data_IF_130686154339
#
_entry.id   IF_130686154339
#
_cell.length_a   1.000
_cell.length_b   1.000
_cell.length_c   1.000
_cell.angle_alpha   90.00
_cell.angle_beta   90.00
_cell.angle_gamma   90.00
#
_symmetry.space_group_name_H-M   'P 1'
#
loop_
_entity.id
_entity.type
_entity.pdbx_description
1 polymer ?
#
# COMPACT_ATOMS: atom_id res chain seq x y z
N UNK A 1 -4.52 -8.66 -20.41
CA UNK A 1 -4.51 -7.80 -19.07
C UNK A 1 -3.47 -6.25 -19.57
N UNK A 2 -3.89 -5.54 -18.87
CA UNK A 2 -2.87 -4.24 -18.65
C UNK A 2 -1.42 -4.44 -17.35
N UNK A 3 -0.74 -4.17 -17.36
CA UNK A 3 0.47 -4.46 -17.07
C UNK A 3 0.00 -3.45 -15.66
N UNK A 4 0.54 -3.94 -14.60
CA UNK A 4 0.40 -3.51 -13.51
C UNK A 4 1.40 -2.46 -12.74
N UNK A 5 1.33 -1.41 -12.90
CA UNK A 5 1.78 -0.42 -12.00
C UNK A 5 2.10 -0.64 -10.51
N UNK A 6 3.10 0.31 -10.18
CA UNK A 6 3.84 0.42 -8.83
C UNK A 6 2.48 1.30 -8.07
N UNK A 7 1.82 1.12 -6.90
CA UNK A 7 1.45 2.40 -6.49
C UNK A 7 1.78 3.09 -5.84
N UNK A 8 1.21 3.86 -4.95
CA UNK A 8 2.04 4.98 -3.84
C UNK A 8 2.62 4.07 -2.51
N UNK A 9 1.85 2.99 -2.14
CA UNK A 9 2.36 2.13 -0.87
C UNK A 9 3.77 1.78 -1.64
N UNK A 10 3.86 1.34 -2.82
CA UNK A 10 5.25 0.75 -3.02
C UNK A 10 6.51 1.79 -2.95
N UNK A 11 5.97 3.12 -3.93
CA UNK A 11 7.00 4.08 -3.88
C UNK A 11 6.80 4.24 -2.55
N UNK A 12 6.15 4.71 -1.55
CA UNK A 12 6.35 5.57 -0.43
C UNK A 12 7.53 4.28 -0.11
N UNK A 13 7.63 2.59 -0.14
CA UNK A 13 7.95 1.67 0.57
C UNK A 13 9.90 2.27 0.25
N UNK A 14 9.77 2.26 -1.01
CA UNK A 14 11.17 3.10 -1.57
C UNK A 14 11.68 3.85 -1.17
N UNK A 15 11.11 5.17 -1.40
CA UNK A 15 11.40 6.21 -0.68
C UNK A 15 12.03 6.23 0.69
N UNK A 16 11.55 5.53 1.90
CA UNK A 16 11.91 4.97 2.95
C UNK A 16 13.27 4.71 3.37
N UNK A 17 13.56 4.19 2.14
CA UNK A 17 15.03 3.23 2.25
C UNK A 17 16.62 3.62 1.92
N UNK A 18 15.41 4.80 0.29
CA UNK A 18 16.75 5.16 -0.68
C UNK A 18 17.32 6.94 0.00
N UNK A 19 16.50 7.34 0.62
CA UNK A 19 16.25 8.80 0.70
C UNK A 19 16.82 9.68 -0.26
N UNK A 20 16.31 10.92 -0.46
CA UNK A 20 16.39 11.68 -1.31
C UNK A 20 17.51 12.94 -1.30
N UNK A 21 17.87 13.46 -2.12
CA UNK A 21 18.88 14.77 -2.40
C UNK A 21 18.38 15.25 -3.59
N UNK A 22 18.12 16.55 -3.19
CA UNK A 22 17.72 17.38 -4.38
C UNK A 22 18.70 18.04 -5.14
N UNK A 23 19.91 17.94 -4.85
CA UNK A 23 20.68 18.37 -5.65
C UNK A 23 21.81 16.94 -6.02
N UNK A 24 22.69 17.01 -7.27
CA UNK A 24 23.06 15.89 -7.85
C UNK A 24 24.80 15.72 -7.19
N UNK A 25 24.65 14.81 -6.57
CA UNK A 25 25.87 14.31 -6.18
C UNK A 25 26.78 13.20 -7.14
N UNK A 26 27.81 12.81 -6.70
CA UNK A 26 28.84 11.44 -7.01
C UNK A 26 28.23 10.14 -6.45
N UNK A 27 27.92 9.45 -6.51
CA UNK A 27 28.27 8.10 -5.67
C UNK A 27 29.81 7.76 -5.25
N UNK A 28 29.45 6.97 -4.31
CA UNK A 28 31.25 5.84 -4.18
C UNK A 28 31.71 5.22 -5.77
N UNK A 29 30.73 4.71 -6.80
CA UNK A 29 31.37 4.63 -8.09
C UNK A 29 31.24 5.66 -8.99
N UNK A 30 31.49 7.05 -8.58
CA UNK A 30 31.72 8.02 -9.34
C UNK A 30 30.79 8.58 -10.45
N UNK A 31 29.82 7.79 -10.30
CA UNK A 31 28.27 8.19 -10.69
C UNK A 31 27.91 9.38 -10.50
N UNK A 32 26.88 10.47 -11.51
CA UNK A 32 26.05 11.53 -10.78
C UNK A 32 24.88 11.12 -10.82
N UNK A 33 24.17 11.32 -9.20
CA UNK A 33 23.42 10.49 -9.36
C UNK A 33 22.49 11.49 -8.02
N UNK A 34 20.80 11.68 -8.46
CA UNK A 34 20.28 13.02 -7.80
C UNK A 34 18.72 11.67 -7.54
N UNK A 35 17.84 13.05 -6.58
CA UNK A 35 16.77 12.19 -6.03
C UNK A 35 16.75 11.02 -5.23
N UNK A 36 16.13 10.09 -5.55
CA UNK A 36 15.96 8.56 -5.00
C UNK A 36 16.93 7.53 -5.25
N UNK A 37 18.37 8.16 -5.80
CA UNK A 37 19.16 7.19 -7.06
C UNK A 37 18.51 7.54 -8.32
N UNK A 38 18.25 8.39 -9.01
CA UNK A 38 18.20 8.66 -10.34
C UNK A 38 19.84 9.15 -10.77
N UNK A 39 19.47 8.31 -12.24
CA UNK A 39 21.17 8.91 -12.83
C UNK A 39 21.34 9.26 -14.04
N UNK A 40 19.99 8.29 -14.65
CA UNK A 40 19.98 9.15 -15.87
C UNK A 40 20.20 10.49 -16.87
N UNK A 41 21.04 10.76 -16.95
CA UNK A 41 21.62 12.62 -17.67
C UNK A 41 21.21 13.63 -16.54
N UNK A 42 21.31 12.90 -15.37
CA UNK A 42 22.43 13.61 -14.28
C UNK A 42 23.72 14.41 -14.64
N UNK A 43 23.65 15.73 -14.31
CA UNK A 43 24.93 16.49 -14.32
C UNK A 43 25.60 17.05 -13.05
N UNK A 44 26.45 17.09 -12.52
CA UNK A 44 27.23 18.23 -11.94
C UNK A 44 26.63 19.45 -11.75
N UNK A 45 25.99 19.82 -10.33
CA UNK A 45 25.86 21.13 -10.58
C UNK A 45 23.88 21.18 -10.35
N UNK A 46 23.19 20.20 -10.95
CA UNK A 46 21.67 20.02 -11.36
C UNK A 46 21.43 19.65 -9.96
N UNK A 47 19.78 20.39 -10.05
CA UNK A 47 18.87 20.71 -8.65
C UNK A 47 18.08 20.48 -9.18
N UNK A 48 16.66 19.71 -8.34
CA UNK A 48 15.14 19.28 -8.63
C UNK A 48 14.71 19.83 -7.66
N UNK A 49 13.53 19.56 -7.59
CA UNK A 49 12.26 19.67 -6.79
C UNK A 49 12.19 18.41 -6.10
N UNK A 50 11.45 18.61 -4.93
CA UNK A 50 10.91 17.15 -4.87
C UNK A 50 9.75 16.43 -5.59
N UNK A 51 9.20 16.89 -6.34
CA UNK A 51 8.12 16.47 -7.31
C UNK A 51 8.38 15.89 -8.75
N UNK A 52 10.05 16.22 -8.81
CA UNK A 52 10.46 15.94 -10.01
C UNK A 52 11.37 14.65 -9.67
N UNK A 53 11.90 14.48 -8.55
CA UNK A 53 12.64 13.74 -7.51
C UNK A 53 11.55 12.00 -7.74
N UNK A 54 10.25 12.63 -7.46
CA UNK A 54 9.11 11.36 -6.91
C UNK A 54 9.08 10.89 -8.31
N UNK A 55 8.92 12.00 -9.73
CA UNK A 55 8.72 11.82 -10.75
C UNK A 55 9.64 10.81 -11.68
N UNK A 56 11.07 10.92 -11.06
CA UNK A 56 12.33 9.97 -11.44
C UNK A 56 12.51 9.15 -11.11
N UNK A 57 11.69 8.78 -9.34
CA UNK A 57 11.85 7.42 -9.48
C UNK A 57 10.05 6.59 -9.53
N UNK A 58 9.00 7.27 -10.17
CA UNK A 58 8.01 6.83 -10.74
C UNK A 58 8.79 5.90 -11.98
N UNK A 59 9.47 6.95 -13.03
CA UNK A 59 10.47 6.17 -14.45
C UNK A 59 11.34 5.06 -14.21
N UNK A 60 12.21 5.75 -13.04
CA UNK A 60 12.74 4.43 -12.67
C UNK A 60 12.35 3.12 -11.97
N UNK A 61 11.01 2.95 -11.47
CA UNK A 61 10.44 1.76 -11.28
C UNK A 61 10.34 0.83 -12.37
N UNK A 62 9.66 1.87 -13.51
CA UNK A 62 9.46 1.10 -14.90
C UNK A 62 9.72 -0.21 -15.19
N UNK A 63 10.98 -0.49 -15.51
CA UNK A 63 11.89 -1.62 -15.71
C UNK A 63 11.77 -2.63 -14.75
N UNK A 64 11.68 -2.36 -13.54
CA UNK A 64 11.65 -3.38 -12.13
C UNK A 64 9.83 -3.77 -12.14
N UNK A 65 9.02 -2.48 -12.79
CA UNK A 65 7.69 -2.74 -12.89
C UNK A 65 7.24 -3.98 -14.32
N UNK A 66 8.23 -4.15 -15.05
CA UNK A 66 8.08 -5.20 -16.35
C UNK A 66 8.88 -6.11 -16.01
N UNK A 67 9.81 -6.40 -15.17
CA UNK A 67 10.08 -8.04 -14.27
C UNK A 67 9.49 -8.51 -13.15
N UNK A 68 8.47 -7.90 -12.58
CA UNK A 68 7.46 -8.20 -11.47
C UNK A 68 6.41 -8.76 -12.72
N UNK A 69 5.71 -8.43 -13.69
CA UNK A 69 5.04 -8.31 -14.56
C UNK A 69 4.81 -9.57 -15.45
N UNK A 70 6.67 -10.03 -15.49
CA UNK A 70 7.02 -10.84 -16.51
C UNK A 70 7.01 -12.40 -15.64
N UNK A 71 5.90 -13.57 -16.27
CA UNK A 71 6.24 -14.74 -15.45
C UNK A 71 7.26 -15.87 -15.64
N UNK A 72 8.18 -15.03 -16.56
CA UNK A 72 9.90 -15.96 -16.74
C UNK A 72 10.59 -15.26 -15.12
N UNK A 73 10.27 -14.27 -14.85
CA UNK A 73 10.28 -13.74 -13.16
C UNK A 73 10.02 -14.15 -12.29
N UNK A 74 8.21 -13.91 -12.55
CA UNK A 74 7.52 -13.97 -10.99
C UNK A 74 6.70 -14.84 -11.94
N UNK A 75 6.38 -16.40 -11.49
CA UNK A 75 5.84 -17.23 -12.14
C UNK A 75 4.29 -16.87 -11.87
N UNK A 76 4.25 -16.77 -10.92
CA UNK A 76 2.73 -16.27 -9.90
C UNK A 76 2.46 -14.74 -10.06
N UNK A 77 3.02 -14.37 -11.16
CA UNK A 77 2.67 -12.23 -10.84
C UNK A 77 0.92 -12.49 -11.63
N UNK A 78 0.34 -13.09 -12.18
CA UNK A 78 -0.95 -12.58 -12.40
C UNK A 78 -1.79 -13.22 -11.11
N UNK A 79 -1.90 -13.80 -9.78
CA UNK A 79 -2.13 -14.24 -8.88
C UNK A 79 -1.81 -12.76 -7.58
N UNK A 80 -0.74 -11.90 -7.88
CA UNK A 80 -0.47 -11.34 -7.14
C UNK A 80 -1.02 -9.79 -6.58
N UNK A 81 -1.56 -9.91 -5.21
CA UNK A 81 -2.60 -8.77 -5.58
C UNK A 81 -1.59 -7.57 -5.30
N UNK A 82 -1.91 -6.12 -5.54
CA UNK A 82 -1.09 -4.81 -5.60
C UNK A 82 0.19 -4.57 -4.36
N UNK A 83 -0.39 -4.84 -3.58
CA UNK A 83 0.29 -4.50 -2.50
C UNK A 83 1.74 -5.97 -2.51
N UNK A 84 1.30 -6.92 -2.94
CA UNK A 84 2.21 -7.91 -3.29
C UNK A 84 3.49 -7.69 -4.19
N UNK A 85 2.51 -7.07 -5.34
CA UNK A 85 3.27 -6.56 -6.57
C UNK A 85 4.62 -5.64 -6.28
N UNK A 86 3.83 -4.61 -5.39
CA UNK A 86 4.67 -3.06 -5.29
C UNK A 86 6.13 -3.95 -4.25
N UNK A 87 5.68 -4.54 -3.57
CA UNK A 87 6.58 -4.96 -2.20
C UNK A 87 7.78 -6.02 -3.39
N UNK A 88 7.52 -6.69 -4.11
CA UNK A 88 8.23 -7.18 -5.31
C UNK A 88 9.01 -6.16 -6.00
N UNK A 89 8.07 -5.00 -6.34
CA UNK A 89 9.06 -3.82 -7.07
C UNK A 89 9.95 -3.38 -5.96
N UNK A 90 9.87 -3.13 -4.94
CA UNK A 90 10.77 -2.79 -4.04
C UNK A 90 11.87 -3.82 -4.14
N UNK A 91 11.52 -4.90 -3.49
CA UNK A 91 12.80 -6.33 -3.84
C UNK A 91 13.66 -5.61 -4.94
N UNK A 92 13.29 -5.88 -6.11
CA UNK A 92 13.64 -5.59 -7.24
C UNK A 92 14.31 -4.61 -7.64
N UNK A 93 13.93 -3.41 -7.50
CA UNK A 93 14.58 -2.04 -7.11
C UNK A 93 16.23 -1.89 -6.30
N UNK A 94 15.96 -2.99 -5.46
CA UNK A 94 17.35 -3.00 -4.74
C UNK A 94 18.33 -3.96 -4.65
N UNK A 95 17.43 -5.20 -4.96
CA UNK A 95 18.66 -6.48 -5.00
C UNK A 95 18.66 -6.71 -6.76
N UNK A 96 18.02 -6.31 -8.13
CA UNK A 96 18.23 -6.91 -9.25
C UNK A 96 17.10 -7.82 -9.65
N UNK A 97 16.71 -8.49 -11.18
CA UNK A 97 16.01 -9.06 -11.49
C UNK A 97 16.61 -10.13 -11.32
N UNK A 98 17.88 -10.59 -11.21
CA UNK A 98 18.19 -12.00 -10.56
C UNK A 98 17.90 -12.26 -9.58
N UNK A 99 17.81 -11.75 -8.40
CA UNK A 99 17.45 -11.99 -6.66
C UNK A 99 16.05 -12.10 -7.14
N UNK A 100 15.24 -11.26 -7.80
CA UNK A 100 13.80 -11.66 -7.88
C UNK A 100 13.32 -12.87 -8.70
N UNK A 101 14.45 -13.32 -9.68
CA UNK A 101 14.01 -14.74 -10.60
C UNK A 101 13.99 -15.50 -9.47
N UNK A 102 15.21 -15.54 -8.52
CA UNK A 102 15.74 -16.47 -7.34
C UNK A 102 14.39 -16.48 -6.39
N UNK A 103 13.80 -15.74 -6.15
CA UNK A 103 13.22 -15.45 -4.81
C UNK A 103 11.88 -16.10 -5.11
N UNK A 104 11.74 -15.84 -6.59
CA UNK A 104 9.73 -16.36 -7.01
C UNK A 104 10.15 -17.67 -7.30
N UNK A 105 10.99 -18.36 -8.06
CA UNK A 105 11.42 -19.50 -8.89
C UNK A 105 10.19 -20.59 -7.93
N UNK A 106 9.42 -21.22 -8.46
CA UNK A 106 8.54 -22.60 -7.86
C UNK A 106 8.08 -22.51 -6.51
N UNK A 107 7.88 -20.61 -5.64
CA UNK A 107 7.30 -20.64 -5.05
C UNK A 107 5.81 -20.06 -4.95
N UNK A 108 4.66 -20.29 -4.27
CA UNK A 108 3.68 -20.20 -3.71
C UNK A 108 3.93 -18.21 -3.26
N UNK A 109 3.14 -17.28 -3.08
CA UNK A 109 3.40 -16.16 -2.67
C UNK A 109 3.64 -16.09 -0.95
N UNK A 110 2.89 -17.19 -0.35
CA UNK A 110 3.32 -17.42 1.31
C UNK A 110 4.49 -17.73 1.45
N UNK A 111 5.02 -18.69 0.55
CA UNK A 111 6.92 -18.94 0.69
C UNK A 111 7.67 -18.41 0.26
N UNK A 112 7.11 -16.96 -0.63
CA UNK A 112 7.79 -15.46 -1.31
C UNK A 112 8.18 -14.75 0.00
N UNK A 113 6.93 -14.57 0.70
CA UNK A 113 7.06 -14.06 1.82
C UNK A 113 7.72 -14.46 3.20
N UNK A 114 8.11 -16.03 3.23
CA UNK A 114 9.10 -16.55 4.11
C UNK A 114 10.66 -16.32 3.77
N UNK A 115 10.90 -16.22 2.50
CA UNK A 115 11.98 -16.22 1.46
C UNK A 115 12.49 -14.62 2.19
N UNK A 116 11.64 -13.75 1.87
CA UNK A 116 12.19 -12.08 1.56
C UNK A 116 13.11 -11.42 2.78
N UNK A 117 12.76 -12.52 3.97
CA UNK A 117 14.13 -12.19 4.88
C UNK A 117 15.34 -12.55 5.24
N UNK A 118 15.41 -13.31 4.08
CA UNK A 118 16.92 -14.36 3.88
C UNK A 118 17.85 -13.41 3.00
N UNK A 119 17.20 -12.87 2.29
CA UNK A 119 17.95 -11.44 1.61
C UNK A 119 18.62 -10.29 2.55
N UNK A 120 18.96 -10.15 3.23
CA UNK A 120 20.18 -9.27 4.37
C UNK A 120 21.21 -9.08 4.44
N UNK A 121 21.95 -9.74 3.48
CA UNK A 121 23.61 -9.39 3.59
C UNK A 121 23.52 -9.19 2.45
N UNK A 122 24.53 -8.17 2.62
CA UNK A 122 26.15 -7.58 1.67
C UNK A 122 27.73 -8.37 2.05
N UNK A 123 28.20 -8.57 0.96
CA UNK A 123 29.37 -9.09 1.28
C UNK A 123 30.13 -10.44 2.26
N UNK A 124 28.73 -11.01 2.62
CA UNK A 124 28.54 -12.17 3.35
C UNK A 124 28.40 -11.63 4.72
N UNK A 125 27.90 -10.04 5.08
CA UNK A 125 27.35 -10.04 6.23
C UNK A 125 26.24 -9.77 6.52
N UNK A 126 25.24 -9.90 8.08
CA UNK A 126 23.89 -9.13 7.72
C UNK A 126 24.02 -7.58 8.14
N UNK A 127 23.55 -6.58 7.37
CA UNK A 127 23.29 -5.67 7.36
C UNK A 127 21.62 -4.92 8.11
N UNK A 128 21.88 -4.67 9.43
CA UNK A 128 20.69 -3.86 9.90
C UNK A 128 19.43 -2.77 9.08
N UNK A 129 20.37 -2.21 7.74
CA UNK A 129 19.59 -1.93 6.88
C UNK A 129 18.71 -2.38 6.10
N UNK A 130 19.49 -3.85 5.86
CA UNK A 130 18.75 -4.89 5.10
C UNK A 130 17.82 -5.36 5.56
N UNK A 131 17.87 -5.74 7.14
CA UNK A 131 17.50 -6.59 7.78
C UNK A 131 15.47 -5.75 7.64
N UNK A 132 15.84 -4.37 7.96
CA UNK A 132 14.50 -3.83 8.45
C UNK A 132 13.70 -3.02 6.88
N UNK A 133 14.93 -2.98 5.57
CA UNK A 133 13.87 -2.87 4.49
C UNK A 133 13.31 -4.28 4.21
N UNK A 134 14.02 -5.90 4.04
CA UNK A 134 12.95 -6.97 4.07
C UNK A 134 12.13 -7.11 5.09
N UNK A 135 12.07 -6.52 6.31
CA UNK A 135 11.03 -6.63 7.15
C UNK A 135 9.74 -5.45 6.41
N UNK A 136 10.22 -4.16 6.37
CA UNK A 136 9.01 -3.76 5.83
C UNK A 136 8.46 -4.39 4.27
N UNK A 137 9.00 -4.64 3.54
CA UNK A 137 8.66 -5.46 2.60
C UNK A 137 7.94 -6.48 2.52
N UNK A 138 7.62 -7.61 3.32
CA UNK A 138 7.01 -8.48 4.39
C UNK A 138 6.17 -7.96 4.57
N UNK A 139 6.30 -6.82 5.03
CA UNK A 139 5.01 -6.42 5.77
C UNK A 139 3.53 -5.91 4.88
N UNK A 140 4.23 -5.25 3.81
CA UNK A 140 3.68 -4.56 2.65
C UNK A 140 3.16 -6.01 1.87
N UNK A 141 4.06 -6.51 1.65
CA UNK A 141 3.15 -7.90 0.75
C UNK A 141 2.15 -8.63 1.36
N UNK A 142 2.24 -8.92 2.89
CA UNK A 142 1.44 -9.79 3.53
C UNK A 142 -0.32 -8.69 4.32
N UNK A 143 0.18 -7.67 4.21
CA UNK A 143 -0.95 -6.13 3.62
C UNK A 143 -2.25 -6.66 2.72
N UNK A 144 -3.44 -6.80 3.25
CA UNK A 144 -4.31 -7.13 2.49
C UNK A 144 -4.72 -5.57 1.65
N UNK A 145 -4.85 -5.74 0.33
CA UNK A 145 -5.44 -5.11 -0.45
C UNK A 145 -6.84 -4.17 -0.02
N UNK A 146 -6.48 -2.88 0.01
CA UNK A 146 -8.15 -2.81 0.45
C UNK A 146 -9.01 -2.87 -0.73
N UNK A 147 -10.33 -3.50 -0.62
CA UNK A 147 -11.17 -3.25 -1.68
C UNK A 147 -11.81 -2.05 -2.58
N UNK A 148 -11.76 -2.30 -3.48
CA UNK A 148 -12.28 -1.44 -3.93
C UNK A 148 -13.82 -0.65 -3.36
N UNK A 149 -13.89 0.56 -2.91
CA UNK A 149 -14.91 0.92 -2.45
C UNK A 149 -15.59 2.10 -3.41
N UNK A 150 -16.85 2.31 -3.67
CA UNK A 150 -17.29 3.23 -4.55
C UNK A 150 -18.89 3.76 -3.67
N UNK A 151 -19.30 4.59 -4.48
CA UNK A 151 -20.69 5.11 -3.58
C UNK A 151 -21.77 4.62 -4.48
N UNK A 152 -23.10 4.46 -4.08
CA UNK A 152 -23.94 3.35 -4.12
C UNK A 152 -23.51 1.75 -4.84
N UNK A 153 -22.11 1.62 -4.49
CA UNK A 153 -22.55 -0.30 -3.82
C UNK A 153 -23.20 -0.67 -2.64
N UNK A 154 -23.67 -1.53 -2.99
CA UNK A 154 -23.55 -1.91 -1.53
C UNK A 154 -22.41 -3.12 -0.84
N UNK A 155 -22.54 -2.92 0.26
CA UNK A 155 -21.42 -3.51 1.07
C UNK A 155 -22.05 -4.21 2.48
N UNK A 156 -21.41 -5.72 3.02
CA UNK A 156 -22.60 -6.39 4.17
C UNK A 156 -20.93 -5.87 5.08
N UNK A 157 -21.61 -5.50 6.11
CA UNK A 157 -20.76 -5.16 7.40
C UNK A 157 -20.27 -6.83 7.97
N UNK A 158 -18.84 -6.43 8.24
CA UNK A 158 -18.58 -7.87 8.93
C UNK A 158 -18.28 -7.83 9.97
N UNK A 159 -17.92 -7.04 10.59
CA UNK A 159 -17.94 -6.83 12.21
C UNK A 159 -19.05 -5.58 12.80
N UNK A 160 -19.21 -5.53 13.82
CA UNK A 160 -19.52 -4.51 14.54
C UNK A 160 -18.54 -3.27 14.45
N UNK A 161 -19.14 -2.10 13.49
CA UNK A 161 -18.25 -0.89 13.37
C UNK A 161 -18.62 0.32 13.86
N UNK A 162 -18.01 1.10 14.83
CA UNK A 162 -18.85 2.39 15.32
C UNK A 162 -18.91 3.46 14.44
N UNK A 163 -20.04 4.51 13.86
CA UNK A 163 -20.27 4.85 13.62
C UNK A 163 -20.01 6.54 14.26
N UNK A 164 -19.87 7.37 13.24
CA UNK A 164 -18.85 8.91 13.92
C UNK A 164 -19.51 9.85 13.50
N UNK A 165 -19.30 11.53 13.54
CA UNK A 165 -19.75 12.28 13.11
C UNK A 165 -18.87 13.11 12.12
N UNK A 166 -18.51 12.63 10.96
CA UNK A 166 -17.85 12.76 10.21
C UNK A 166 -16.38 12.09 9.62
N UNK A 167 -15.57 12.58 9.20
CA UNK A 167 -14.06 11.61 8.98
C UNK A 167 -13.62 11.73 10.15
N UNK A 168 -12.71 10.54 11.43
CA UNK A 168 -12.14 10.45 11.80
C UNK A 168 -12.92 11.20 13.58
N UNK A 169 -14.23 11.55 13.40
CA UNK A 169 -14.70 12.30 14.62
C UNK A 169 -15.10 11.47 15.62
N UNK A 170 -15.94 11.92 16.52
CA UNK A 170 -15.88 11.13 18.00
C UNK A 170 -17.14 10.27 17.18
N UNK A 171 -17.47 8.91 18.04
CA UNK A 171 -18.36 7.67 18.10
C UNK A 171 -19.47 9.04 18.14
N UNK A 172 -20.80 8.72 16.94
CA UNK A 172 -22.03 9.17 17.26
C UNK A 172 -22.90 8.51 18.47
N UNK A 173 -23.35 9.33 18.96
CA UNK A 173 -24.64 8.64 19.89
C UNK A 173 -25.77 8.19 19.89
N UNK A 174 -26.19 6.81 19.88
CA UNK A 174 -27.08 5.72 19.11
C UNK A 174 -28.48 6.48 19.10
N UNK A 175 -28.65 7.61 20.11
CA UNK A 175 -29.82 8.10 20.26
C UNK A 175 -29.78 9.67 18.90
N UNK A 176 -28.98 9.67 18.82
CA UNK A 176 -28.99 10.68 17.66
C UNK A 176 -28.39 10.22 16.32
N UNK A 177 -28.82 9.19 15.70
CA UNK A 177 -28.64 8.22 14.61
C UNK A 177 -30.26 8.66 14.14
N UNK A 178 -30.37 8.82 13.06
CA UNK A 178 -32.06 8.95 11.97
C UNK A 178 -32.36 7.35 12.14
N UNK A 179 -33.56 7.88 11.78
CA UNK A 179 -34.71 6.26 12.16
C UNK A 179 -34.03 5.48 11.29
N UNK A 180 -33.62 5.77 9.86
CA UNK A 180 -32.97 4.76 8.33
C UNK A 180 -31.86 3.94 9.12
N UNK A 181 -30.94 4.79 9.90
CA UNK A 181 -29.76 4.30 10.46
C UNK A 181 -29.67 3.73 11.58
N UNK A 182 -31.05 3.43 12.55
CA UNK A 182 -31.35 2.93 13.83
C UNK A 182 -31.35 1.71 13.26
N UNK A 183 -32.22 1.25 12.33
CA UNK A 183 -32.55 0.08 11.43
C UNK A 183 -31.46 -1.30 11.42
N UNK A 184 -29.93 -0.26 11.06
CA UNK A 184 -28.65 -1.44 10.23
C UNK A 184 -27.80 -0.88 11.91
N UNK A 185 -27.93 0.07 12.74
CA UNK A 185 -27.33 0.09 14.14
C UNK A 185 -27.72 -0.56 15.16
N UNK A 186 -26.89 -0.76 16.05
CA UNK A 186 -27.29 -1.48 17.79
C UNK A 186 -26.49 -0.28 18.41
N UNK A 187 -27.25 -0.10 19.63
CA UNK A 187 -26.63 0.54 21.13
C UNK A 187 -25.52 -0.19 21.90
N UNK A 188 -24.07 0.35 21.77
CA UNK A 188 -23.08 -0.27 22.68
C UNK A 188 -23.20 1.14 24.01
N UNK A 189 -23.31 0.97 25.03
CA UNK A 189 -22.82 2.13 25.79
C UNK A 189 -23.02 3.20 25.87
N UNK A 190 -24.56 3.50 25.14
CA UNK A 190 -24.69 4.69 24.17
C UNK A 190 -24.33 5.05 23.06
N UNK A 191 -23.47 4.60 22.52
CA UNK A 191 -22.84 4.25 21.13
C UNK A 191 -23.63 4.01 20.26
N UNK A 192 -23.18 4.42 18.89
CA UNK A 192 -23.67 3.89 17.40
C UNK A 192 -22.87 3.23 17.04
N UNK A 193 -23.46 2.10 16.95
CA UNK A 193 -22.67 1.04 15.99
C UNK A 193 -23.69 -0.13 14.92
N UNK A 194 -22.62 -0.01 13.51
CA UNK A 194 -23.07 -0.71 12.75
C UNK A 194 -23.58 -2.87 13.07
N UNK A 195 -24.27 -3.01 12.93
CA UNK A 195 -24.33 -3.96 13.01
C UNK A 195 -23.65 -5.04 12.45
N UNK A 196 -23.15 -6.51 12.88
CA UNK A 196 -22.68 -7.24 11.54
C UNK A 196 -23.32 -8.11 10.77
N UNK A 197 -23.49 -8.04 9.53
CA UNK A 197 -24.30 -9.02 8.64
C UNK A 197 -25.54 -7.27 8.43
N UNK A 198 -25.04 -6.15 8.22
CA UNK A 198 -26.25 -5.28 7.97
C UNK A 198 -25.41 -4.87 6.65
N UNK A 199 -26.07 -4.41 5.73
CA UNK A 199 -26.21 -3.86 4.50
C UNK A 199 -26.00 -2.73 4.71
N UNK A 200 -24.74 -2.36 3.55
CA UNK A 200 -24.90 -0.48 3.39
C UNK A 200 -24.78 -0.11 2.32
N UNK A 201 -25.44 0.91 2.27
CA UNK A 201 -24.77 1.91 0.67
C UNK A 201 -24.47 3.17 0.92
N UNK A 202 -23.01 3.75 1.15
CA UNK A 202 -22.05 4.60 1.17
C UNK A 202 -22.93 5.95 0.05
N UNK A 203 -23.15 6.87 0.68
CA UNK A 203 -23.26 7.99 -0.33
C UNK A 203 -22.51 8.65 -0.79
N UNK A 204 -21.22 8.52 -0.14
CA UNK A 204 -19.98 9.07 -0.64
C UNK A 204 -18.93 8.04 0.32
N UNK A 205 -17.30 7.88 -0.87
CA UNK A 205 -16.01 7.02 -0.50
C UNK A 205 -15.22 7.99 -0.55
N UNK A 206 -14.60 7.83 0.82
CA UNK A 206 -13.06 8.91 0.81
C UNK A 206 -12.26 8.03 1.17
N UNK A 207 -10.85 7.65 0.47
CA UNK A 207 -9.85 7.29 0.52
C UNK A 207 -8.92 8.36 1.16
N UNK A 208 -8.01 8.18 1.95
CA UNK A 208 -6.97 8.74 3.13
C UNK A 208 -5.39 8.07 2.56
N UNK A 209 -4.45 9.41 3.14
CA UNK A 209 -3.04 9.17 2.58
C UNK A 209 -2.32 7.48 3.27
N UNK A 210 -3.30 7.60 4.60
CA UNK A 210 -3.15 6.59 5.57
C UNK A 210 -3.11 5.45 5.28
N UNK A 211 -4.10 5.67 3.77
CA UNK A 211 -4.41 3.89 3.70
C UNK A 211 -6.33 3.34 4.10
N UNK A 212 -6.34 4.33 4.90
CA UNK A 212 -7.42 4.35 5.13
C UNK A 212 -9.00 4.36 4.19
N UNK A 213 -9.67 3.68 4.34
CA UNK A 213 -10.58 4.15 3.30
C UNK A 213 -12.06 4.14 4.62
N UNK A 214 -12.96 5.37 4.29
CA UNK A 214 -14.09 5.78 5.30
C UNK A 214 -15.26 5.98 4.24
N UNK A 215 -16.76 5.58 4.54
CA UNK A 215 -17.75 5.44 4.28
C UNK A 215 -18.74 6.43 4.87
N UNK A 216 -19.19 7.80 4.03
CA UNK A 216 -20.19 8.79 4.09
C UNK A 216 -21.66 7.71 4.12
N UNK A 217 -22.44 7.52 5.47
CA UNK A 217 -23.45 6.83 5.08
C UNK A 217 -24.80 7.16 5.09
N UNK A 218 -24.45 8.36 5.52
CA UNK A 218 -25.95 9.57 5.75
C UNK A 218 -24.63 11.15 5.71
N UNK A 219 -25.54 11.83 5.69
CA UNK A 219 -24.76 13.67 5.47
C UNK A 219 -23.83 13.54 5.84
N UNK A 220 -23.74 13.02 7.25
CA UNK A 220 -22.78 13.46 8.32
C UNK A 220 -22.32 12.74 9.54
N UNK A 221 -22.88 11.53 8.69
CA UNK A 221 -22.04 10.45 9.59
C UNK A 221 -21.65 9.12 8.35
N UNK A 222 -20.34 8.59 9.50
CA UNK A 222 -19.52 7.71 8.44
C UNK A 222 -19.07 6.63 9.24
N UNK A 223 -18.92 5.99 8.79
CA UNK A 223 -18.19 4.59 9.38
C UNK A 223 -16.48 4.27 8.64
N UNK A 224 -15.45 3.30 9.36
CA UNK A 224 -14.64 3.23 8.94
C UNK A 224 -14.56 1.51 7.80
N UNK A 225 -14.15 1.99 7.14
CA UNK A 225 -14.41 0.15 5.61
C UNK A 225 -13.46 -0.19 5.82
N UNK A 226 -12.22 0.67 5.89
CA UNK A 226 -10.84 -0.34 5.83
C UNK A 226 -10.28 0.70 7.15
N UNK A 227 -9.08 -0.02 7.76
CA UNK A 227 -8.32 0.83 8.57
C UNK A 227 -7.09 0.56 7.56
N UNK A 228 -6.06 1.71 8.33
CA UNK A 228 -4.37 1.82 7.93
C UNK A 228 -4.10 0.63 7.77
N UNK A 229 -4.20 -0.30 8.55
CA UNK A 229 -3.52 -1.37 8.19
C UNK A 229 -4.13 -2.46 7.05
N UNK A 230 -4.65 -2.27 6.26
CA UNK A 230 -5.64 -3.01 5.39
C UNK A 230 -6.57 -3.72 5.90
N UNK A 231 -7.18 -3.58 7.17
CA UNK A 231 -7.69 -4.27 7.18
C UNK A 231 -9.34 -3.87 6.92
N UNK A 232 -10.43 -4.96 5.99
CA UNK A 232 -11.66 -4.31 5.75
C UNK A 232 -12.71 -4.71 6.27
N UNK A 233 -13.35 -3.80 7.09
CA UNK A 233 -14.51 -4.51 8.07
C UNK A 233 -15.79 -4.25 7.49
N UNK A 234 -16.07 -3.90 5.64
CA UNK A 234 -16.87 -4.80 5.10
C UNK A 234 -16.52 -5.49 3.74
N UNK A 235 -17.76 -5.57 3.16
CA UNK A 235 -17.34 -6.96 2.08
C UNK A 235 -18.49 -6.10 0.55
N UNK A 236 -17.69 -6.19 -0.34
CA UNK A 236 -19.34 -5.99 -1.86
C UNK A 236 -20.17 -7.08 -1.48
N UNK A 237 -21.34 -6.80 -1.76
CA UNK A 237 -22.59 -7.80 -2.10
C UNK A 237 -22.25 -8.09 -3.87
#
# INVERSE_FOLDING_TARGET
MANRKISQNGLNLIKQFEGCRLVAYQCSAGVWTIGYGHTAGVKKGMKITQAQAEEFLKQDCEKFEKYVNNPAYVPITKTLNQNQFDALVSFAFNLGQGNLKTLCKGRTAAQIAKAIPLYNKAAGKVLAGLKRRRAAEVKLFDTPVAPECSAGTWYKVKTAIPVRNGYYGKIAKYEYLSANLKQACESKNGDGYLRAGCIICPVEVKKFEDGSVWFMIDKTISCLAVSTDGTAYVKGE
#
